data_IF_153264003073
#
_entry.id   IF_153264003073
#
_cell.length_a   1.000
_cell.length_b   1.000
_cell.length_c   1.000
_cell.angle_alpha   90.00
_cell.angle_beta   90.00
_cell.angle_gamma   90.00
#
_symmetry.space_group_name_H-M   'P 1'
#
loop_
_entity.id
_entity.type
_entity.pdbx_description
1 polymer ?
#
# COMPACT_ATOMS: atom_id res chain seq x y z
N UNK A 1 -13.08 10.01 -9.31
CA UNK A 1 -12.99 9.98 -8.89
C UNK A 1 -11.88 9.24 -9.09
N UNK A 2 -12.27 9.07 -8.15
CA UNK A 2 -10.66 8.24 -7.75
C UNK A 2 -11.59 6.59 -7.31
N UNK A 3 -11.97 6.47 -8.15
CA UNK A 3 -12.28 4.52 -8.29
C UNK A 3 -11.26 4.49 -8.41
N UNK A 4 -10.14 4.57 -9.01
CA UNK A 4 -9.40 4.20 -9.84
C UNK A 4 -7.99 3.74 -8.39
N UNK A 5 -8.62 4.25 -7.42
CA UNK A 5 -7.57 4.04 -6.48
C UNK A 5 -7.23 2.95 -6.06
N UNK A 6 -8.56 2.34 -6.09
CA UNK A 6 -8.29 0.48 -5.43
C UNK A 6 -8.65 -0.34 -6.64
N UNK A 7 -7.64 0.10 -8.09
CA UNK A 7 -7.70 -0.51 -9.22
C UNK A 7 -6.33 -1.26 -8.93
N UNK A 8 -6.49 -2.43 -10.07
CA UNK A 8 -4.54 -3.06 -9.90
C UNK A 8 -4.03 -1.99 -10.37
N UNK A 9 -4.23 -0.76 -11.00
CA UNK A 9 -2.82 -0.15 -11.30
C UNK A 9 -2.74 0.71 -9.85
N UNK A 10 -3.22 1.11 -9.26
CA UNK A 10 -3.43 1.76 -7.84
C UNK A 10 -3.51 3.15 -8.13
N UNK A 11 -2.77 4.00 -7.21
CA UNK A 11 -2.27 5.24 -7.55
C UNK A 11 -1.44 5.82 -8.33
N UNK A 12 -1.27 5.09 -9.48
CA UNK A 12 0.11 5.61 -10.32
C UNK A 12 0.28 6.80 -10.40
N UNK A 13 -0.94 7.05 -11.45
CA UNK A 13 -1.16 8.54 -11.93
C UNK A 13 -0.45 9.77 -10.88
N UNK A 14 -1.68 9.32 -9.85
CA UNK A 14 -1.35 10.58 -8.63
C UNK A 14 -0.11 10.55 -8.24
N UNK A 15 0.22 9.68 -7.90
CA UNK A 15 1.63 9.50 -7.16
C UNK A 15 2.62 10.04 -7.79
N UNK A 16 2.62 10.10 -9.04
CA UNK A 16 3.86 10.18 -9.93
C UNK A 16 3.78 11.76 -10.17
N UNK A 17 2.50 12.27 -10.29
CA UNK A 17 2.44 14.10 -9.97
C UNK A 17 2.64 14.81 -8.55
N UNK A 18 2.20 14.06 -7.55
CA UNK A 18 2.22 14.32 -6.35
C UNK A 18 2.13 13.42 -5.09
N UNK A 19 3.74 12.86 -4.92
CA UNK A 19 3.07 11.59 -3.77
C UNK A 19 4.00 12.49 -2.60
N UNK A 20 3.17 12.21 -1.80
CA UNK A 20 3.73 13.03 -0.69
C UNK A 20 3.18 12.04 0.39
N UNK A 21 3.59 12.34 1.77
CA UNK A 21 3.36 11.90 3.02
C UNK A 21 1.55 11.68 3.31
N UNK A 22 1.23 13.05 3.17
CA UNK A 22 -0.19 12.92 3.05
C UNK A 22 -1.22 11.89 2.38
N UNK A 23 -0.79 12.11 1.21
CA UNK A 23 -1.26 11.19 0.01
C UNK A 23 -1.13 9.73 0.61
N UNK A 24 0.25 9.32 1.24
CA UNK A 24 0.40 8.15 1.86
C UNK A 24 -0.50 7.63 3.00
N UNK A 25 -0.52 8.72 3.67
CA UNK A 25 -1.48 8.67 4.60
C UNK A 25 -2.74 8.26 4.65
N UNK A 26 -3.57 8.84 3.68
CA UNK A 26 -4.92 8.89 3.39
C UNK A 26 -4.75 7.08 2.61
N UNK A 27 -3.61 6.86 1.52
CA UNK A 27 -4.36 5.57 1.38
C UNK A 27 -4.15 4.65 2.04
N UNK A 28 -3.35 4.80 3.14
CA UNK A 28 -3.39 3.59 4.29
C UNK A 28 -4.73 3.42 4.67
N UNK A 29 -5.14 4.73 5.12
CA UNK A 29 -6.61 4.27 5.48
C UNK A 29 -7.72 4.26 4.63
N UNK A 30 -7.57 4.32 3.27
CA UNK A 30 -8.47 3.52 3.05
C UNK A 30 -8.38 2.17 2.45
N UNK A 31 -7.04 2.32 2.12
CA UNK A 31 -6.95 0.71 2.20
C UNK A 31 -7.57 -0.29 3.48
N UNK A 32 -6.90 0.22 4.91
CA UNK A 32 -8.31 -0.03 5.46
C UNK A 32 -9.22 -0.65 5.91
N UNK A 33 -9.45 0.55 5.08
CA UNK A 33 -11.36 0.86 5.08
C UNK A 33 -11.81 -0.13 4.24
N UNK A 34 -11.67 -0.27 3.30
CA UNK A 34 -12.47 -0.87 2.10
C UNK A 34 -11.82 -2.06 2.07
N UNK A 35 -10.06 -2.74 2.23
CA UNK A 35 -10.00 -3.70 1.73
C UNK A 35 -9.88 -4.69 3.23
N UNK A 36 -9.33 -3.93 4.05
CA UNK A 36 -9.25 -4.95 5.90
C UNK A 36 -8.54 -4.09 6.29
N UNK A 37 -8.48 -4.78 7.67
CA UNK A 37 -7.24 -4.48 8.44
C UNK A 37 -5.86 -5.26 8.21
N UNK A 38 -5.71 -6.46 7.89
CA UNK A 38 -4.21 -6.22 7.88
C UNK A 38 -3.66 -6.42 6.66
N UNK A 39 -2.50 -5.20 5.85
CA UNK A 39 -2.10 -4.71 5.15
C UNK A 39 -0.49 -4.93 5.08
N UNK A 40 -0.35 -5.74 4.14
CA UNK A 40 0.82 -5.85 3.99
C UNK A 40 1.93 -4.77 3.01
N UNK A 41 3.08 -4.25 3.25
CA UNK A 41 3.32 -3.17 3.12
C UNK A 41 4.90 -3.54 2.37
N UNK A 42 4.90 -3.29 1.22
CA UNK A 42 6.57 -3.81 0.59
C UNK A 42 7.14 -2.56 -0.67
N UNK A 43 8.76 -2.50 -0.28
CA UNK A 43 9.13 -1.35 -0.75
C UNK A 43 10.25 -2.05 -1.47
N UNK A 44 10.10 -0.99 -3.03
CA UNK A 44 11.62 -2.06 -3.80
C UNK A 44 12.14 -0.80 -4.50
N UNK A 45 12.38 -0.12 -3.35
CA UNK A 45 13.35 1.16 -3.40
C UNK A 45 13.50 1.38 -1.74
N UNK A 46 14.64 1.98 -1.81
CA UNK A 46 15.82 2.75 -0.71
C UNK A 46 14.96 4.13 -0.56
N UNK A 47 15.19 4.41 -1.46
CA UNK A 47 15.45 6.06 -1.53
C UNK A 47 13.61 6.22 -0.91
N UNK A 48 13.54 7.55 -0.11
CA UNK A 48 12.57 7.74 0.69
C UNK A 48 11.09 6.89 1.02
N UNK A 49 11.57 5.63 0.61
CA UNK A 49 10.52 4.56 0.55
C UNK A 49 10.09 4.23 2.67
N UNK A 50 11.18 4.36 3.08
CA UNK A 50 11.08 4.84 4.94
C UNK A 50 10.43 6.12 5.29
N UNK A 51 9.93 6.99 4.62
CA UNK A 51 9.44 7.88 4.78
C UNK A 51 7.55 7.61 4.31
N UNK A 52 7.50 7.23 3.20
CA UNK A 52 6.44 6.82 2.83
C UNK A 52 5.46 5.75 3.62
N UNK A 53 6.06 4.82 3.86
CA UNK A 53 6.03 3.65 4.63
C UNK A 53 5.55 3.84 5.73
N UNK A 54 6.17 4.96 6.88
CA UNK A 54 6.06 5.30 7.87
C UNK A 54 4.25 6.08 7.39
N UNK A 55 4.49 6.84 6.85
CA UNK A 55 2.80 7.55 6.64
C UNK A 55 1.68 6.45 6.36
N UNK A 56 1.93 5.63 5.36
CA UNK A 56 1.13 4.15 5.20
C UNK A 56 0.74 3.75 6.57
N UNK A 57 2.05 3.44 7.44
CA UNK A 57 1.68 2.78 8.55
C UNK A 57 0.80 3.19 9.07
N UNK A 58 0.95 4.93 9.44
CA UNK A 58 0.60 5.60 10.24
C UNK A 58 -1.04 5.60 9.76
N UNK A 59 -1.73 5.67 8.57
CA UNK A 59 -3.06 5.62 7.43
C UNK A 59 -3.52 4.57 8.01
N UNK A 60 -2.87 3.47 8.14
CA UNK A 60 -3.38 2.12 8.65
C UNK A 60 -3.70 1.79 9.98
N UNK A 61 -2.82 2.24 10.82
CA UNK A 61 -3.31 2.49 12.30
C UNK A 61 -4.41 3.48 12.55
N UNK A 62 -4.70 4.19 11.92
CA UNK A 62 -5.55 5.49 12.29
C UNK A 62 -6.88 4.61 11.66
N UNK A 63 -6.74 3.81 11.18
CA UNK A 63 -8.19 3.46 11.05
C UNK A 63 -8.57 1.88 11.31
N UNK A 64 -7.48 1.49 12.58
CA UNK A 64 -7.90 0.45 13.34
C UNK A 64 -6.91 -0.51 12.79
N UNK A 65 -6.44 -0.75 11.76
CA UNK A 65 -5.56 -1.77 11.02
C UNK A 65 -4.91 -2.23 11.47
N UNK A 66 -3.81 -3.34 11.18
CA UNK A 66 -2.21 -3.86 11.34
C UNK A 66 -1.41 -3.87 9.90
N UNK A 67 -0.54 -3.10 10.05
CA UNK A 67 -0.01 -3.21 9.19
C UNK A 67 1.34 -3.89 9.01
N UNK A 68 2.00 -4.80 8.30
CA UNK A 68 3.04 -5.86 7.91
C UNK A 68 3.80 -5.16 7.32
N UNK A 69 5.12 -4.31 7.45
CA UNK A 69 6.05 -3.96 6.75
C UNK A 69 6.96 -5.33 6.81
N UNK A 70 7.12 -5.58 5.13
CA UNK A 70 7.81 -6.70 4.57
C UNK A 70 9.22 -6.09 4.54
N UNK A 71 9.19 -4.90 4.14
CA UNK A 71 10.91 -3.89 4.16
C UNK A 71 10.94 -4.50 2.69
N UNK A 72 12.60 -4.28 1.81
CA UNK A 72 12.21 -4.12 0.44
C UNK A 72 12.31 -5.37 0.14
N UNK A 73 11.63 -5.91 -1.03
CA UNK A 73 11.12 -6.70 -1.55
C UNK A 73 10.49 -6.76 -3.20
N UNK A 74 10.85 -7.41 -3.81
CA UNK A 74 9.94 -7.17 -5.28
C UNK A 74 8.40 -6.94 -4.92
N UNK A 75 7.98 -6.41 -5.78
CA UNK A 75 6.62 -6.49 -6.14
C UNK A 75 5.99 -7.69 -5.90
N UNK A 76 6.21 -8.83 -6.74
CA UNK A 76 5.37 -10.19 -6.82
C UNK A 76 5.50 -10.95 -5.28
N UNK A 77 6.66 -10.54 -4.68
CA UNK A 77 6.55 -10.92 -3.36
C UNK A 77 5.81 -10.57 -2.74
N UNK A 78 5.50 -9.01 -2.62
CA UNK A 78 4.63 -8.39 -1.56
C UNK A 78 3.01 -8.82 -1.86
N UNK A 79 2.37 -9.69 -3.28
CA UNK A 79 1.28 -10.19 -3.52
C UNK A 79 1.36 -11.55 -3.24
N UNK A 80 2.79 -12.47 -2.86
CA UNK A 80 2.74 -13.76 -2.59
C UNK A 80 2.27 -13.77 -0.96
N UNK A 81 3.03 -12.68 0.04
CA UNK A 81 2.97 -12.36 1.03
C UNK A 81 1.64 -12.43 1.39
N UNK A 82 0.54 -11.26 0.71
CA UNK A 82 -0.47 -11.20 1.08
C UNK A 82 -1.41 -12.25 1.03
N UNK A 83 -1.36 -13.25 -0.20
CA UNK A 83 -2.51 -14.46 -0.44
C UNK A 83 -1.85 -15.21 1.21
N UNK A 84 -0.66 -15.71 0.88
CA UNK A 84 -0.04 -16.81 2.05
C UNK A 84 -0.13 -16.48 3.37
N UNK A 85 -0.69 -15.35 3.51
CA UNK A 85 -0.72 -15.15 5.08
C UNK A 85 -2.22 -14.55 5.42
N UNK A 86 -3.24 -14.64 4.05
CA UNK A 86 -4.39 -14.14 4.49
C UNK A 86 -4.62 -12.74 4.70
N UNK A 87 -3.99 -12.20 4.15
CA UNK A 87 -3.70 -10.55 4.33
C UNK A 87 -4.80 -9.81 3.57
N UNK A 88 -5.41 -8.89 4.27
CA UNK A 88 -6.70 -8.24 3.40
C UNK A 88 -6.24 -7.30 1.83
N UNK A 89 -4.68 -7.20 1.55
CA UNK A 89 -4.71 -6.30 0.69
C UNK A 89 -2.94 -5.98 0.68
N UNK A 90 -2.27 -5.14 -0.05
CA UNK A 90 -0.78 -5.06 -0.28
C UNK A 90 -0.97 -3.22 -0.68
N UNK A 91 0.16 -2.89 -0.42
CA UNK A 91 0.91 -1.48 -1.30
C UNK A 91 2.39 -1.67 -1.40
N UNK A 92 2.61 -1.21 -2.11
CA UNK A 92 3.83 -1.52 -2.66
C UNK A 92 4.40 0.14 -3.15
N UNK A 93 5.56 0.54 -2.53
CA UNK A 93 6.14 2.15 -2.74
C UNK A 93 6.94 1.21 -3.32
N UNK A 94 7.07 2.01 -4.72
CA UNK A 94 7.90 2.33 -5.85
C UNK A 94 8.89 3.52 -5.94
N UNK A 95 10.04 3.73 -6.67
CA UNK A 95 10.54 4.99 -6.68
C UNK A 95 9.96 6.29 -7.01
N UNK A 96 8.85 5.60 -7.49
CA UNK A 96 7.88 7.50 -7.89
C UNK A 96 6.62 7.28 -7.51
N UNK A 97 6.40 6.24 -6.99
CA UNK A 97 4.49 5.91 -6.80
C UNK A 97 4.42 4.72 -6.04
N UNK A 98 3.04 4.72 -5.27
CA UNK A 98 2.29 3.78 -5.17
C UNK A 98 1.43 3.17 -5.66
N UNK A 99 2.03 1.37 -5.83
CA UNK A 99 0.41 0.24 -5.76
C UNK A 99 0.28 -0.35 -4.76
N UNK A 100 -1.51 -0.06 -5.39
CA UNK A 100 -2.29 -0.89 -4.56
C UNK A 100 -2.48 -2.57 -4.96
N UNK A 101 -2.07 -3.50 -4.45
CA UNK A 101 -2.27 -4.97 -4.25
C UNK A 101 -3.55 -5.64 -3.53
N UNK A 102 -4.61 -5.43 -4.43
CA UNK A 102 -6.05 -6.17 -4.18
C UNK A 102 -6.29 -7.44 -4.85
N UNK A 103 -5.89 -8.59 -3.85
CA UNK A 103 -6.28 -10.08 -4.08
C UNK A 103 -7.35 -9.88 -3.72
N UNK A 104 -8.54 -10.50 -5.09
CA UNK A 104 -9.63 -10.80 -5.33
C UNK A 104 -9.72 -12.28 -5.04
N UNK A 105 -10.91 -12.16 -4.57
CA UNK A 105 -11.83 -13.41 -4.15
C UNK A 105 -12.12 -14.20 -5.72
N UNK A 106 -11.50 -15.58 -6.18
CA UNK A 106 -12.13 -15.72 -7.52
C UNK A 106 -14.03 -16.18 -7.41
#
# INVERSE_FOLDING_TARGET
>A
MPQNIFGTDGVRGVANADLSCDLAFRLGRAATKFLGPDICIGRDTRLSGTMLESALTAGIMAEGGRPHCCGVIPTPAVALLTVQNELDGGIVISASHLSLIHISEP
#
